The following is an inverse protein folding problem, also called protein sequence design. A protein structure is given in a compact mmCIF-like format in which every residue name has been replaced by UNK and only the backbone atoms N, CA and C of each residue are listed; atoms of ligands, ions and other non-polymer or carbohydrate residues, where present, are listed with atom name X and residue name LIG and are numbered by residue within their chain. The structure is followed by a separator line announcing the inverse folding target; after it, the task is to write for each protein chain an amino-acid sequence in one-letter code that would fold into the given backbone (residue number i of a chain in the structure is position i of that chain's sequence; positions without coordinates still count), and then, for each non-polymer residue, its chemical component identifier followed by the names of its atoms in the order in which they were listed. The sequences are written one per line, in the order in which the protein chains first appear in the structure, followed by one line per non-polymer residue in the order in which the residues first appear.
data_IF_919652078655
#
_entry.id   IF_919652078655
#
_cell.length_a   1.000
_cell.length_b   1.000
_cell.length_c   1.000
_cell.angle_alpha   90.00
_cell.angle_beta   90.00
_cell.angle_gamma   90.00
#
_symmetry.space_group_name_H-M   'P 1'
#
loop_
_entity.id
_entity.type
_entity.pdbx_description
1 polymer ?
#
# COMPACT_ATOMS: atom_id res chain seq x y z
N UNK A 1 10.81 -11.64 5.68
CA UNK A 1 11.63 -10.53 6.29
C UNK A 1 11.07 -9.08 5.59
N UNK A 2 10.81 -8.29 6.84
CA UNK A 2 10.73 -6.33 6.07
C UNK A 2 11.99 -6.23 5.56
N UNK A 3 11.47 -5.09 4.50
CA UNK A 3 12.82 -3.92 4.18
C UNK A 3 12.37 -3.19 4.74
N UNK A 4 13.51 -2.95 5.26
CA UNK A 4 13.86 -1.80 5.95
C UNK A 4 15.23 -0.97 4.98
N UNK A 5 14.56 0.35 5.30
CA UNK A 5 15.75 1.14 4.37
C UNK A 5 15.68 2.22 2.90
N UNK A 6 15.50 3.50 2.65
CA UNK A 6 15.40 3.91 1.33
C UNK A 6 16.16 3.10 0.45
N UNK A 7 17.49 2.75 0.90
CA UNK A 7 17.92 1.80 -0.57
C UNK A 7 17.75 0.85 -1.08
N UNK A 8 17.40 -0.10 -0.06
CA UNK A 8 16.76 -1.00 -0.35
C UNK A 8 15.81 -1.28 -1.08
N UNK A 9 14.86 -0.08 -0.98
CA UNK A 9 13.36 -0.21 -1.52
C UNK A 9 13.52 0.06 -2.70
N UNK A 10 14.90 1.24 -2.78
CA UNK A 10 14.96 2.17 -4.49
C UNK A 10 15.81 0.59 -5.23
N UNK A 11 16.86 -0.26 -4.55
CA UNK A 11 17.10 -1.36 -5.33
C UNK A 11 16.12 -2.25 -5.71
N UNK A 12 14.99 -2.63 -5.07
CA UNK A 12 14.20 -3.74 -5.49
C UNK A 12 13.26 -2.92 -6.64
N UNK A 13 13.11 -1.90 -6.61
CA UNK A 13 12.20 -1.10 -7.95
C UNK A 13 13.27 0.20 -8.88
N UNK A 14 14.64 -0.86 -8.66
CA UNK A 14 15.68 -0.21 -10.11
C UNK A 14 15.31 -1.24 -11.40
N UNK A 15 15.15 -2.72 -11.15
CA UNK A 15 14.42 -3.34 -12.22
C UNK A 15 13.66 -3.58 -12.80
N UNK A 16 12.48 -2.21 -12.50
CA UNK A 16 11.45 -2.38 -13.09
C UNK A 16 10.85 -2.54 -14.75
N UNK A 17 10.68 -3.65 -15.16
CA UNK A 17 10.28 -3.99 -16.17
C UNK A 17 9.21 -3.33 -16.62
N UNK A 18 9.49 -2.83 -18.03
CA UNK A 18 8.77 -1.63 -18.34
C UNK A 18 7.03 -1.82 -18.47
N UNK A 19 7.01 -3.26 -18.77
CA UNK A 19 5.61 -4.18 -18.93
C UNK A 19 5.03 -4.28 -17.73
N UNK A 20 5.27 -3.91 -16.35
CA UNK A 20 4.80 -3.75 -15.47
C UNK A 20 3.97 -2.57 -14.72
N UNK A 21 2.91 -2.46 -14.69
CA UNK A 21 2.17 -1.44 -14.03
C UNK A 21 1.32 -2.20 -12.64
N UNK A 22 1.64 -0.68 -11.72
CA UNK A 22 1.21 -1.08 -10.76
C UNK A 22 0.34 0.19 -10.52
N UNK A 23 -0.57 -0.05 -10.00
CA UNK A 23 -2.22 0.88 -9.73
C UNK A 23 -2.78 0.33 -8.42
N UNK A 24 -3.21 0.85 -7.91
CA UNK A 24 -4.15 1.08 -6.16
C UNK A 24 -4.94 2.32 -6.23
N UNK A 25 -6.09 1.96 -5.21
CA UNK A 25 -7.09 2.76 -5.03
C UNK A 25 -7.67 2.69 -3.23
N UNK A 26 -7.10 4.04 -2.32
CA UNK A 26 -7.57 4.07 -1.28
C UNK A 26 -9.31 4.26 -1.23
N UNK A 27 -9.19 3.48 -0.40
CA UNK A 27 -10.62 3.06 0.59
C UNK A 27 -11.10 3.68 1.32
N UNK A 28 -10.40 4.07 2.31
CA UNK A 28 -10.20 4.46 3.30
C UNK A 28 -9.08 5.71 3.67
N UNK A 29 -9.03 6.64 4.36
CA UNK A 29 -8.44 7.40 4.82
C UNK A 29 -8.44 7.84 6.12
N UNK A 30 -7.48 8.05 7.30
CA UNK A 30 -7.28 8.60 8.65
C UNK A 30 -6.15 9.40 9.14
N UNK A 31 -6.74 10.10 9.36
CA UNK A 31 -5.67 11.26 10.63
C UNK A 31 -5.78 11.10 11.54
N UNK A 32 -4.58 10.66 12.57
CA UNK A 32 -4.66 10.93 13.89
C UNK A 32 -5.01 12.68 14.68
N UNK A 33 -5.47 12.48 15.49
CA UNK A 33 -6.02 13.74 16.04
C UNK A 33 -5.35 14.49 16.23
N UNK A 34 -3.69 13.84 16.64
CA UNK A 34 -2.72 14.88 16.62
C UNK A 34 -1.37 15.75 15.03
N UNK A 35 -2.58 15.00 14.14
CA UNK A 35 -2.35 15.80 12.73
C UNK A 35 -0.74 15.31 12.00
N UNK A 36 -0.30 14.55 12.99
CA UNK A 36 1.17 13.52 12.57
C UNK A 36 1.59 12.32 12.11
N UNK A 37 -0.16 11.25 12.22
CA UNK A 37 0.03 10.26 12.01
C UNK A 37 -1.21 9.82 10.93
N UNK A 38 -1.28 9.19 9.86
CA UNK A 38 -2.40 8.53 9.60
C UNK A 38 -2.17 7.76 8.65
N UNK A 39 -3.18 6.85 8.29
CA UNK A 39 -3.10 5.76 7.45
C UNK A 39 -4.00 5.43 6.16
N UNK A 40 -3.52 4.71 5.33
CA UNK A 40 -4.85 4.61 4.03
C UNK A 40 -4.61 3.17 3.87
N UNK A 41 -6.03 2.22 3.59
CA UNK A 41 -6.20 1.20 2.89
C UNK A 41 -7.19 0.81 2.45
N UNK A 42 -6.72 0.46 0.95
CA UNK A 42 -8.14 -0.39 -0.12
C UNK A 42 -7.23 -1.36 -1.16
N UNK A 43 -7.26 -1.02 -1.99
CA UNK A 43 -6.70 -2.06 -3.15
C UNK A 43 -6.12 -2.06 -4.22
N UNK A 44 -5.07 -2.41 -4.41
CA UNK A 44 -3.73 -3.13 -5.42
C UNK A 44 -4.20 -3.78 -6.67
N UNK A 45 -3.80 -3.20 -7.72
CA UNK A 45 -3.41 -4.20 -9.25
C UNK A 45 -2.22 -4.14 -9.99
N UNK A 46 -1.40 -5.09 -9.79
CA UNK A 46 -0.31 -5.16 -10.79
C UNK A 46 -0.69 -6.04 -12.11
N UNK A 47 -0.50 -5.06 -12.96
CA UNK A 47 -0.30 -5.78 -14.36
C UNK A 47 1.21 -6.27 -15.03
N UNK A 48 1.61 -7.36 -15.00
CA UNK A 48 2.87 -7.88 -16.13
C UNK A 48 2.80 -8.69 -17.28
N UNK A 49 2.40 -8.33 -18.25
CA UNK A 49 2.19 -8.54 -19.43
C UNK A 49 0.81 -9.20 -19.50
N UNK A 50 0.61 -10.61 -19.52
CA UNK A 50 -0.99 -11.20 -19.45
C UNK A 50 -1.14 -11.12 -17.95
N UNK A 51 -0.51 -11.53 -17.09
CA UNK A 51 -0.51 -11.39 -15.66
C UNK A 51 -1.29 -10.21 -15.01
N UNK A 52 -2.32 -11.00 -14.14
CA UNK A 52 -2.74 -9.95 -12.93
C UNK A 52 -3.21 -9.94 -11.88
N UNK A 53 -2.29 -9.42 -10.93
CA UNK A 53 -2.22 -9.76 -9.67
C UNK A 53 -3.07 -8.47 -9.06
N UNK A 54 -3.93 -8.81 -7.80
CA UNK A 54 -4.84 -8.40 -7.04
C UNK A 54 -5.21 -8.23 -5.32
N UNK A 55 -4.53 -7.21 -4.87
CA UNK A 55 -4.76 -7.50 -3.54
C UNK A 55 -4.84 -6.20 -2.68
N UNK A 56 -4.82 -6.33 -1.64
CA UNK A 56 -5.22 -5.21 -0.32
C UNK A 56 -3.87 -4.37 0.38
N UNK A 57 -4.09 -2.94 0.42
CA UNK A 57 -2.73 -2.52 0.64
C UNK A 57 -2.88 -1.91 2.27
N UNK A 58 -2.22 -1.36 2.81
CA UNK A 58 -2.41 -0.75 4.03
C UNK A 58 -1.40 -0.04 3.78
N UNK A 59 -0.92 1.43 3.80
CA UNK A 59 0.17 2.28 4.00
C UNK A 59 0.11 3.26 5.27
N UNK A 60 0.94 3.26 5.82
CA UNK A 60 1.47 3.85 7.32
C UNK A 60 2.02 5.28 7.09
N UNK A 61 1.13 6.73 7.58
CA UNK A 61 1.67 7.76 7.01
C UNK A 61 2.23 8.77 8.81
N UNK A 62 3.45 9.60 8.02
CA UNK A 62 4.21 10.33 9.20
C UNK A 62 3.90 11.66 8.59
N UNK A 63 3.55 12.50 9.36
CA UNK A 63 4.13 13.99 8.58
C UNK A 63 5.58 14.43 9.03
N UNK A 64 6.10 15.20 8.31
CA UNK A 64 7.58 15.65 8.96
C UNK A 64 7.66 17.12 9.37
N UNK A 65 8.37 17.59 9.73
CA UNK A 65 8.13 18.77 10.52
C UNK A 65 7.90 20.33 9.51
N UNK A 66 8.09 19.69 8.41
CA UNK A 66 8.15 20.66 7.18
C UNK A 66 6.63 20.25 6.59
N UNK A 67 5.40 19.68 7.48
CA UNK A 67 4.22 19.68 6.52
C UNK A 67 3.84 18.48 6.06
N UNK A 68 5.52 17.63 5.34
CA UNK A 68 5.26 16.87 4.26
C UNK A 68 5.08 15.50 4.57
N UNK A 69 3.60 14.61 4.18
CA UNK A 69 3.64 13.01 4.44
C UNK A 69 4.29 12.83 3.82
N UNK A 70 4.99 11.47 4.53
CA UNK A 70 6.06 10.33 3.89
C UNK A 70 5.56 8.95 4.63
N UNK A 71 5.70 7.88 3.98
CA UNK A 71 5.58 6.58 4.03
C UNK A 71 6.60 6.28 5.09
N UNK A 72 6.19 5.62 6.09
CA UNK A 72 6.42 4.86 7.45
C UNK A 72 6.22 3.66 7.15
N UNK A 73 5.67 3.11 6.83
CA UNK A 73 5.00 1.51 6.35
C UNK A 73 4.54 1.56 5.58
N UNK A 74 5.12 0.46 4.51
CA UNK A 74 3.84 -0.32 3.94
C UNK A 74 3.40 -1.72 3.66
N UNK A 75 2.03 -2.24 3.59
CA UNK A 75 2.16 -3.67 3.63
C UNK A 75 1.14 -4.10 2.96
N UNK A 76 0.89 -5.13 2.16
CA UNK A 76 -0.05 -5.69 1.28
C UNK A 76 -0.38 -7.00 1.26
N UNK A 77 -1.41 -7.71 1.18
CA UNK A 77 -1.60 -8.98 0.98
C UNK A 77 -2.01 -9.54 -0.70
N UNK A 78 -1.76 -10.17 -1.11
CA UNK A 78 -2.65 -11.17 -2.67
C UNK A 78 -3.71 -11.61 -2.10
N UNK A 79 -5.12 -11.46 -3.11
CA UNK A 79 -5.75 -12.47 -2.48
C UNK A 79 -7.55 -11.59 -2.69
N UNK A 80 -8.06 -10.75 -3.52
CA UNK A 80 -9.00 -10.48 -4.19
C UNK A 80 -9.44 -11.16 -5.30
N UNK A 81 -9.64 -12.18 -5.17
CA UNK A 81 -10.32 -13.51 -6.24
C UNK A 81 -11.58 -13.35 -6.43
N UNK A 82 -12.18 -13.67 -7.46
CA UNK A 82 -13.52 -13.94 -8.32
C UNK A 82 -14.59 -14.22 -6.59
N UNK A 83 -14.27 -14.71 -5.74
CA UNK A 83 -15.23 -14.86 -4.59
C UNK A 83 -15.35 -13.97 -3.15
N UNK A 84 -15.65 -12.92 -3.60
CA UNK A 84 -16.19 -11.90 -2.46
C UNK A 84 -17.05 -12.39 -1.40
N UNK A 85 -16.21 -12.79 -0.12
CA UNK A 85 -16.92 -13.56 0.76
C UNK A 85 -16.29 -13.23 2.19
N UNK A 86 -15.11 -12.81 2.56
CA UNK A 86 -13.77 -12.93 3.24
C UNK A 86 -13.81 -11.30 3.55
N UNK A 87 -14.71 -10.20 3.48
CA UNK A 87 -14.59 -8.84 4.05
C UNK A 87 -15.13 -8.78 5.81
N UNK A 88 -14.40 -9.48 6.40
CA UNK A 88 -14.55 -9.05 7.74
C UNK A 88 -13.07 -9.34 8.20
N UNK A 89 -12.41 -8.36 8.54
CA UNK A 89 -12.74 -7.62 9.62
C UNK A 89 -11.87 -6.35 9.50
N UNK A 90 -12.10 -5.04 9.24
CA UNK A 90 -11.62 -3.88 10.16
C UNK A 90 -12.74 -3.11 10.63
N UNK A 91 -12.97 -3.66 11.82
CA UNK A 91 -13.57 -2.51 12.83
C UNK A 91 -13.16 -1.45 13.00
N UNK A 92 -14.03 -0.99 11.75
CA UNK A 92 -14.02 0.73 11.90
C UNK A 92 -14.84 0.76 13.61
N UNK A 93 -14.11 1.06 14.60
CA UNK A 93 -14.70 1.69 15.83
C UNK A 93 -15.00 3.47 15.64
#
# INVERSE_FOLDING_TARGET
MPIVGKNKIKQLFQDNDRNTKFTWKPLYAYVAKSGELGYTFGTYKITSGESIEKGTYVSVWKKNSNGKWKFVLDSGNEGLGNHWQNLLCILLY
#
